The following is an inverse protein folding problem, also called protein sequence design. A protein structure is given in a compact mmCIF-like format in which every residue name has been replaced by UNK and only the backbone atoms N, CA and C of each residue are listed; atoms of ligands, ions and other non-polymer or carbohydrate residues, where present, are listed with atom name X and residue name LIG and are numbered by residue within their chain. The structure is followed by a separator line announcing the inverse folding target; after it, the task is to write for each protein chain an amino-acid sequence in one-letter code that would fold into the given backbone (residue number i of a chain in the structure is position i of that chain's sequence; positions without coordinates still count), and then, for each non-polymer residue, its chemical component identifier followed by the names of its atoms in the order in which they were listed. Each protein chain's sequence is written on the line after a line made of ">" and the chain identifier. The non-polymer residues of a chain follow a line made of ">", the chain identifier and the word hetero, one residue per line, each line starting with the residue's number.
data_IF_664582279599
#
_entry.id   IF_664582279599
#
_cell.length_a   1.000
_cell.length_b   1.000
_cell.length_c   1.000
_cell.angle_alpha   90.00
_cell.angle_beta   90.00
_cell.angle_gamma   90.00
#
_symmetry.space_group_name_H-M   'P 1'
#
loop_
_entity.id
_entity.type
_entity.pdbx_description
1 polymer ?
#
# COMPACT_ATOMS: atom_id res chain seq x y z
N UNK A 1 -11.49 18.03 17.46
CA UNK A 1 -11.49 16.44 17.62
C UNK A 1 -11.79 15.82 19.26
N UNK A 2 -12.21 17.40 20.23
CA UNK A 2 -13.11 16.70 21.15
C UNK A 2 -14.33 16.69 20.69
N UNK A 3 -15.27 17.56 19.71
CA UNK A 3 -16.88 16.57 18.88
C UNK A 3 -16.28 15.45 18.72
N UNK A 4 -15.42 14.62 18.30
CA UNK A 4 -15.66 13.50 17.77
C UNK A 4 -14.97 12.33 19.01
N UNK A 5 -14.52 12.87 19.69
CA UNK A 5 -14.39 11.93 20.90
C UNK A 5 -15.61 11.94 21.83
N UNK A 6 -16.30 12.98 21.42
CA UNK A 6 -18.00 13.39 22.90
C UNK A 6 -18.83 12.69 22.05
N UNK A 7 -18.65 12.35 20.98
CA UNK A 7 -19.41 11.80 19.70
C UNK A 7 -19.45 9.99 19.97
N UNK A 8 -17.98 9.70 19.90
CA UNK A 8 -17.72 8.37 20.09
C UNK A 8 -17.11 7.69 21.14
N UNK A 9 -17.46 8.52 22.59
CA UNK A 9 -17.47 8.27 24.31
C UNK A 9 -16.13 7.41 24.70
N UNK A 10 -14.92 8.55 23.73
CA UNK A 10 -13.63 7.36 23.45
C UNK A 10 -12.46 8.68 23.38
N UNK A 11 -11.41 8.64 24.07
CA UNK A 11 -9.96 9.53 23.53
C UNK A 11 -9.54 8.99 22.77
N UNK A 12 -9.66 10.21 21.65
CA UNK A 12 -8.62 9.79 20.14
C UNK A 12 -6.82 10.29 20.46
N UNK A 13 -6.02 9.35 20.26
CA UNK A 13 -4.36 9.41 20.65
C UNK A 13 -4.17 9.06 19.23
N UNK A 14 -4.38 8.82 18.28
CA UNK A 14 -3.81 8.16 17.04
C UNK A 14 -4.88 8.61 15.88
N UNK A 15 -4.52 8.30 14.49
CA UNK A 15 -5.33 8.49 13.62
C UNK A 15 -4.97 8.01 12.33
N UNK A 16 -5.48 7.28 11.45
CA UNK A 16 -5.04 7.13 10.07
C UNK A 16 -5.31 8.22 9.08
N UNK A 17 -4.41 8.95 8.10
CA UNK A 17 -4.84 10.34 7.63
C UNK A 17 -4.85 9.20 5.82
N UNK A 18 -5.52 10.23 5.16
CA UNK A 18 -5.75 9.79 3.47
C UNK A 18 -5.47 10.88 2.60
N UNK A 19 -4.36 10.64 1.70
CA UNK A 19 -3.68 11.61 0.76
C UNK A 19 -4.54 11.80 -0.60
N UNK A 20 -4.27 12.45 -1.44
CA UNK A 20 -4.92 12.23 -2.66
C UNK A 20 -4.38 13.74 -3.67
N UNK A 21 -3.89 13.52 -4.44
CA UNK A 21 -3.48 14.43 -5.59
C UNK A 21 -2.66 14.83 -6.49
N UNK A 22 -1.92 15.35 -6.70
CA UNK A 22 -0.47 14.75 -7.65
C UNK A 22 1.04 14.76 -7.68
N UNK A 23 0.84 14.69 -6.11
CA UNK A 23 2.30 14.10 -5.51
C UNK A 23 2.29 12.68 -4.74
N UNK A 24 1.04 12.27 -5.52
CA UNK A 24 1.25 10.71 -5.49
C UNK A 24 1.65 9.95 -6.93
N UNK A 25 2.65 9.37 -6.89
CA UNK A 25 3.19 8.32 -7.49
C UNK A 25 2.92 7.14 -8.02
N UNK A 26 2.62 6.10 -8.86
CA UNK A 26 2.54 5.19 -8.29
C UNK A 26 3.64 3.80 -9.61
N UNK A 27 4.01 3.24 -9.27
CA UNK A 27 5.03 2.02 -10.53
C UNK A 27 4.87 0.78 -9.81
N UNK A 28 5.12 -0.21 -10.71
CA UNK A 28 5.08 -1.85 -10.79
C UNK A 28 6.66 -1.91 -10.07
N UNK A 29 6.72 -2.63 -9.41
CA UNK A 29 8.44 -3.31 -9.12
C UNK A 29 8.30 -5.03 -8.61
N UNK A 30 9.76 -5.37 -9.24
CA UNK A 30 9.79 -6.80 -9.23
C UNK A 30 10.80 -7.48 -8.18
N UNK A 31 10.70 -7.83 -7.46
CA UNK A 31 11.39 -8.71 -6.17
C UNK A 31 11.34 -10.11 -6.51
N UNK A 32 12.70 -10.53 -6.74
CA UNK A 32 13.27 -12.08 -6.56
C UNK A 32 13.77 -12.78 -5.54
N UNK A 33 13.59 -13.74 -5.13
CA UNK A 33 14.23 -14.95 -3.92
C UNK A 33 14.08 -16.14 -3.99
N UNK A 34 15.25 -17.02 -3.51
CA UNK A 34 15.47 -18.08 -3.40
C UNK A 34 14.46 -18.64 -2.73
N UNK A 35 14.00 -19.90 -3.07
CA UNK A 35 13.12 -20.56 -1.65
C UNK A 35 14.14 -21.35 -0.61
N UNK A 36 14.09 -21.17 0.37
CA UNK A 36 14.87 -21.39 1.79
C UNK A 36 14.85 -22.79 1.75
N UNK A 37 13.20 -23.57 2.03
CA UNK A 37 13.01 -24.77 2.03
C UNK A 37 12.18 -25.59 0.94
N UNK A 38 11.88 -26.77 1.27
CA UNK A 38 11.08 -27.66 -0.11
C UNK A 38 10.00 -26.63 -0.72
N UNK A 39 9.06 -26.16 0.23
CA UNK A 39 8.04 -25.36 -0.14
C UNK A 39 8.20 -23.57 0.56
N UNK A 40 7.55 -22.59 0.09
CA UNK A 40 7.07 -21.17 -0.15
C UNK A 40 6.57 -20.92 1.66
N UNK A 41 7.72 -20.43 2.41
CA UNK A 41 7.64 -20.14 3.80
C UNK A 41 6.82 -18.68 3.98
N UNK A 42 6.34 -18.13 4.94
CA UNK A 42 6.04 -16.82 5.12
C UNK A 42 7.41 -15.78 4.75
N UNK A 43 8.19 -16.55 5.13
CA UNK A 43 9.41 -15.75 5.68
C UNK A 43 10.12 -15.62 4.19
N UNK A 44 10.01 -16.37 3.10
CA UNK A 44 10.51 -16.37 1.73
C UNK A 44 9.67 -15.09 0.96
N UNK A 45 8.44 -15.46 1.59
CA UNK A 45 7.28 -14.42 1.09
C UNK A 45 7.86 -12.80 1.49
N UNK A 46 7.66 -12.81 2.65
CA UNK A 46 8.20 -11.63 2.99
C UNK A 46 9.77 -10.88 2.92
N UNK A 47 10.65 -11.78 2.60
CA UNK A 47 11.77 -11.40 1.79
C UNK A 47 11.77 -11.09 0.64
N UNK A 48 11.21 -11.79 -0.90
CA UNK A 48 11.04 -11.58 -1.65
C UNK A 48 9.86 -9.85 -1.85
N UNK A 49 9.03 -9.71 -1.06
CA UNK A 49 8.36 -8.47 -1.06
C UNK A 49 9.59 -7.76 -0.76
N UNK A 50 10.14 -7.84 0.53
CA UNK A 50 11.49 -6.78 0.56
C UNK A 50 12.22 -6.55 -0.37
N UNK A 51 12.99 -7.18 -1.26
CA UNK A 51 13.69 -6.77 -2.41
C UNK A 51 13.25 -6.01 -3.55
N UNK A 52 11.52 -6.56 -3.49
CA UNK A 52 10.82 -6.07 -4.79
C UNK A 52 10.90 -4.24 -3.75
N UNK A 53 10.37 -3.76 -2.71
CA UNK A 53 10.05 -2.43 -2.29
C UNK A 53 11.30 -2.11 -1.89
N UNK A 54 12.45 -2.53 -1.90
CA UNK A 54 14.10 -1.91 -1.70
C UNK A 54 14.89 -1.79 -2.98
N UNK A 55 14.02 -1.05 -3.87
CA UNK A 55 14.49 0.01 -5.03
C UNK A 55 14.73 1.09 -4.35
N UNK A 56 15.30 1.69 -5.54
CA UNK A 56 16.12 3.03 -5.23
C UNK A 56 14.56 4.25 -5.38
N UNK A 57 13.67 4.44 -4.45
CA UNK A 57 12.80 5.27 -5.03
C UNK A 57 13.69 7.06 -4.45
N UNK A 58 13.17 8.08 -5.73
CA UNK A 58 14.00 9.12 -5.49
C UNK A 58 14.04 9.40 -3.79
N UNK A 59 15.03 10.41 -4.05
CA UNK A 59 14.89 10.80 -2.35
C UNK A 59 14.26 11.65 -1.71
N UNK A 60 13.62 12.39 -2.88
CA UNK A 60 12.01 13.55 -1.76
C UNK A 60 10.70 12.78 -2.26
N UNK A 61 10.78 11.16 -2.42
CA UNK A 61 9.53 10.37 -2.62
C UNK A 61 9.81 9.56 -0.83
N UNK A 62 8.42 8.95 -0.64
CA UNK A 62 8.43 7.77 0.71
C UNK A 62 7.55 7.23 -0.06
N UNK A 63 7.32 5.76 0.19
CA UNK A 63 6.60 4.87 -0.40
C UNK A 63 5.25 5.12 1.05
N UNK A 64 4.48 4.84 0.28
CA UNK A 64 3.21 4.80 1.24
C UNK A 64 2.56 3.54 0.84
N UNK A 65 2.71 2.98 0.38
CA UNK A 65 2.16 1.22 -0.21
C UNK A 65 2.87 0.53 -0.82
N UNK A 66 2.57 -0.64 -0.48
CA UNK A 66 3.39 -2.04 -1.23
C UNK A 66 2.59 -2.87 -1.40
N UNK A 67 1.91 -2.74 -2.45
CA UNK A 67 0.63 -3.94 -2.98
C UNK A 67 1.29 -5.31 -3.86
N UNK A 68 1.56 -6.25 -3.38
CA UNK A 68 1.72 -7.50 -3.82
C UNK A 68 1.04 -7.58 -4.95
N UNK A 69 0.85 -8.28 -6.40
CA UNK A 69 0.04 -8.30 -7.43
C UNK A 69 -0.06 -9.58 -7.80
N UNK A 70 1.08 -10.29 -8.11
CA UNK A 70 0.86 -11.80 -8.52
C UNK A 70 2.56 -12.00 -7.94
N UNK A 71 2.25 -13.38 -8.05
CA UNK A 71 3.66 -14.09 -7.73
C UNK A 71 4.47 -15.34 -8.74
N UNK A 72 5.21 -15.57 -8.79
CA UNK A 72 5.79 -16.64 -9.99
C UNK A 72 6.74 -17.76 -9.01
N UNK A 73 6.24 -18.68 -9.36
CA UNK A 73 7.46 -20.26 -8.94
C UNK A 73 8.04 -20.26 -10.54
N UNK A 74 9.69 -20.61 -10.10
CA UNK A 74 9.97 -21.23 -11.32
C UNK A 74 9.20 -20.72 -12.80
N UNK A 75 9.11 -21.32 -13.38
CA UNK A 75 8.22 -21.15 -14.97
C UNK A 75 6.78 -20.81 -14.58
N UNK A 76 6.21 -21.29 -13.63
CA UNK A 76 4.42 -21.41 -13.16
C UNK A 76 3.95 -19.15 -12.70
N UNK A 77 3.55 -19.17 -13.49
CA UNK A 77 2.93 -17.23 -13.42
C UNK A 77 1.52 -17.11 -13.06
N UNK A 78 1.26 -16.15 -12.16
CA UNK A 78 -0.36 -15.77 -11.84
C UNK A 78 -0.42 -16.70 -10.74
N UNK A 79 0.56 -17.08 -9.55
CA UNK A 79 0.36 -17.31 -8.16
C UNK A 79 -0.35 -15.69 -7.59
N UNK A 80 -1.45 -16.31 -6.93
CA UNK A 80 -1.91 -14.91 -5.70
C UNK A 80 -1.63 -15.63 -4.41
N UNK A 81 -1.72 -16.67 -4.05
CA UNK A 81 -0.99 -17.20 -3.07
C UNK A 81 0.01 -18.11 -2.97
N UNK A 82 1.48 -17.92 -2.60
CA UNK A 82 2.59 -18.79 -3.13
C UNK A 82 2.67 -20.11 -2.04
N UNK A 83 2.08 -19.62 -0.66
CA UNK A 83 2.53 -19.95 0.18
C UNK A 83 2.10 -21.86 0.44
N UNK A 84 3.45 -22.57 0.69
CA UNK A 84 3.18 -24.26 1.09
C UNK A 84 3.36 -24.22 -0.81
N UNK A 85 3.70 -23.81 -1.72
CA UNK A 85 4.15 -24.26 -2.69
C UNK A 85 5.50 -24.82 -2.86
N UNK A 86 5.77 -25.71 -3.72
CA UNK A 86 7.22 -25.88 -3.99
C UNK A 86 7.93 -25.35 -5.13
N UNK A 87 9.25 -24.59 -4.87
CA UNK A 87 9.68 -24.60 -5.98
C UNK A 87 11.40 -23.96 -5.62
N UNK A 88 12.37 -23.43 -6.63
CA UNK A 88 13.65 -23.01 -6.36
C UNK A 88 13.99 -21.32 -6.07
N UNK A 89 12.68 -21.02 -7.10
CA UNK A 89 12.81 -19.45 -7.20
C UNK A 89 11.18 -19.11 -7.27
N UNK A 90 11.90 -17.94 -6.67
CA UNK A 90 10.15 -17.03 -6.41
C UNK A 90 10.40 -15.29 -6.80
N UNK A 91 9.74 -15.17 -7.73
CA UNK A 91 9.34 -14.01 -7.97
C UNK A 91 8.31 -13.38 -7.85
N UNK A 92 7.87 -11.48 -7.12
CA UNK A 92 6.82 -10.71 -7.06
C UNK A 92 6.76 -9.92 -7.70
N UNK A 93 5.35 -9.47 -8.39
CA UNK A 93 5.35 -8.38 -8.76
C UNK A 93 4.90 -7.45 -7.73
N UNK A 94 4.93 -6.33 -7.58
CA UNK A 94 4.25 -5.06 -6.29
C UNK A 94 4.41 -4.06 -7.30
N UNK A 95 3.04 -3.34 -6.53
CA UNK A 95 2.31 -2.08 -7.14
C UNK A 95 2.84 -1.05 -5.70
N UNK A 96 3.65 -0.44 -5.97
CA UNK A 96 4.39 0.20 -5.18
C UNK A 96 3.80 2.23 -5.34
N UNK A 97 2.77 2.67 -4.25
CA UNK A 97 2.92 3.80 -4.30
C UNK A 97 3.43 4.53 -3.27
N UNK A 98 4.07 5.76 -3.84
CA UNK A 98 4.55 6.86 -3.06
C UNK A 98 3.86 7.97 -3.05
N UNK A 99 4.59 9.12 -2.15
CA UNK A 99 4.31 10.55 -2.55
C UNK A 99 5.60 11.11 -1.99
N UNK A 100 5.58 12.90 -2.41
CA UNK A 100 6.69 13.46 -1.89
C UNK A 100 6.57 13.93 -0.40
N UNK A 101 7.91 13.47 0.26
CA UNK A 101 8.28 13.83 1.62
C UNK A 101 7.73 15.12 1.66
N UNK A 102 7.42 16.51 1.20
CA UNK A 102 6.94 17.94 2.10
C UNK A 102 5.75 17.57 2.30
N UNK A 103 5.06 17.02 1.62
CA UNK A 103 3.15 16.94 1.26
C UNK A 103 3.07 15.96 2.37
N UNK A 104 3.78 15.00 2.34
CA UNK A 104 3.67 13.81 3.79
C UNK A 104 3.85 14.65 5.60
N UNK A 105 5.03 15.27 5.74
CA UNK A 105 5.85 15.88 6.61
C UNK A 105 4.17 17.16 6.90
N UNK A 106 4.46 17.98 6.02
CA UNK A 106 3.44 18.70 5.73
C UNK A 106 2.05 18.72 7.06
N UNK A 107 1.15 17.61 6.51
CA UNK A 107 0.13 17.14 7.05
C UNK A 107 0.23 16.64 8.42
N UNK A 108 1.47 15.65 8.29
CA UNK A 108 1.56 15.45 9.48
C UNK A 108 1.88 16.05 10.65
N UNK A 109 2.73 16.99 10.50
CA UNK A 109 2.72 18.39 11.23
C UNK A 109 1.62 19.01 11.79
N UNK A 110 0.95 19.04 10.80
CA UNK A 110 -0.55 20.04 11.25
C UNK A 110 -1.18 19.21 11.84
N UNK A 111 -1.63 17.59 11.82
CA UNK A 111 -2.04 16.62 12.69
C UNK A 111 -1.49 16.87 14.12
N UNK A 112 -0.22 16.41 14.32
CA UNK A 112 0.46 16.68 15.14
C UNK A 112 0.46 17.74 16.41
N UNK A 113 0.47 18.99 16.06
CA UNK A 113 -0.32 20.16 16.84
C UNK A 113 -1.05 19.85 17.09
N UNK A 114 -2.36 18.90 16.60
CA UNK A 114 -3.88 18.91 17.87
C UNK A 114 -3.53 17.91 18.62
N UNK A 115 -2.29 17.27 18.65
CA UNK A 115 -2.29 16.47 19.43
C UNK A 115 -2.48 14.63 19.46
N UNK A 116 -2.42 14.74 18.22
CA UNK A 116 -2.49 13.45 17.77
C UNK A 116 -1.46 12.98 16.94
N UNK A 117 -1.35 11.42 17.24
CA UNK A 117 -0.72 10.82 16.25
C UNK A 117 -1.02 10.44 15.19
N UNK A 118 -0.57 10.31 13.95
CA UNK A 118 -0.20 9.68 12.61
C UNK A 118 0.34 8.36 12.33
N UNK A 119 -0.55 7.21 12.75
CA UNK A 119 0.11 5.99 12.60
C UNK A 119 0.55 5.53 11.15
N UNK A 120 -0.43 5.86 10.20
CA UNK A 120 -0.33 5.52 9.01
C UNK A 120 -0.73 7.03 7.90
N UNK A 121 -0.28 6.72 6.62
CA UNK A 121 -0.41 8.01 5.73
C UNK A 121 -1.38 6.74 4.18
N UNK A 122 -2.01 7.03 4.05
CA UNK A 122 -3.08 6.07 3.22
C UNK A 122 -3.32 6.97 1.99
N UNK A 123 -2.92 6.07 0.61
CA UNK A 123 -3.73 6.89 -0.61
C UNK A 123 -5.08 6.78 -0.77
N UNK A 124 -5.69 8.02 -1.00
CA UNK A 124 -6.94 8.00 -0.79
C UNK A 124 -7.79 7.30 -1.97
N UNK A 125 -7.54 6.93 -2.91
CA UNK A 125 -7.69 6.07 -3.90
C UNK A 125 -7.59 4.59 -3.74
N UNK A 126 -6.82 4.51 -3.19
CA UNK A 126 -6.47 3.28 -2.20
C UNK A 126 -7.89 2.76 -1.31
N UNK A 127 -8.14 3.61 -0.39
CA UNK A 127 -8.57 3.57 0.46
C UNK A 127 -10.60 3.61 0.25
N UNK A 128 -10.80 4.09 -0.79
CA UNK A 128 -12.05 4.66 -1.60
C UNK A 128 -11.86 3.25 -2.28
N UNK A 129 -11.28 3.00 -3.16
CA UNK A 129 -11.45 1.58 -3.84
C UNK A 129 -11.51 0.84 -2.90
N UNK A 130 -11.40 0.44 -1.96
CA UNK A 130 -11.20 -0.81 -1.07
C UNK A 130 -12.12 -0.77 -0.03
N UNK A 131 -13.39 0.24 0.06
CA UNK A 131 -14.71 0.49 0.62
C UNK A 131 -15.73 0.45 -0.60
N UNK A 132 -15.61 0.74 -1.43
CA UNK A 132 -16.76 0.73 -2.62
C UNK A 132 -16.93 -0.90 -3.71
N UNK A 133 -15.17 -1.25 -3.91
CA UNK A 133 -15.50 -2.36 -4.87
C UNK A 133 -15.62 -4.00 -3.89
N UNK A 134 -16.49 -4.85 -4.65
CA UNK A 134 -16.36 -6.47 -4.08
C UNK A 134 -15.00 -7.17 -5.08
N UNK A 135 -14.77 -8.36 -4.76
CA UNK A 135 -13.79 -8.97 -4.77
C UNK A 135 -13.90 -9.50 -6.54
N UNK A 136 -15.70 -9.52 -6.95
CA UNK A 136 -15.91 -9.54 -8.02
C UNK A 136 -15.75 -8.70 -9.11
N UNK A 137 -15.87 -7.64 -9.03
CA UNK A 137 -15.68 -6.61 -9.42
C UNK A 137 -14.30 -5.81 -9.45
N UNK A 138 -13.53 -6.74 -8.53
CA UNK A 138 -12.35 -6.48 -8.69
C UNK A 138 -11.48 -7.29 -9.86
N UNK A 139 -11.86 -8.48 -9.63
CA UNK A 139 -11.48 -9.94 -10.47
C UNK A 139 -11.71 -9.22 -12.20
N UNK A 140 -12.98 -8.61 -12.09
CA UNK A 140 -13.20 -8.58 -13.68
C UNK A 140 -12.87 -7.19 -14.18
N UNK A 141 -11.89 -6.66 -13.24
CA UNK A 141 -11.47 -5.37 -13.71
C UNK A 141 -12.54 -4.12 -13.43
N UNK A 142 -12.43 -2.81 -12.40
CA UNK A 142 -13.24 -1.83 -12.53
C UNK A 142 -12.44 -0.70 -12.95
N UNK A 143 -12.60 0.45 -12.93
CA UNK A 143 -12.08 1.49 -11.98
C UNK A 143 -13.24 2.56 -11.75
N UNK A 144 -12.13 2.91 -10.35
CA UNK A 144 -12.94 4.03 -9.46
C UNK A 144 -12.61 5.59 -9.71
N UNK A 145 -13.49 6.53 -9.93
CA UNK A 145 -13.43 7.46 -10.30
C UNK A 145 -14.05 8.68 -8.85
N UNK A 146 -13.11 8.93 -8.02
CA UNK A 146 -13.34 9.39 -6.54
C UNK A 146 -13.34 10.88 -6.68
N UNK A 147 -14.44 11.81 -6.64
CA UNK A 147 -14.76 12.95 -7.40
C UNK A 147 -14.87 14.04 -6.06
N UNK A 148 -13.76 14.54 -5.52
CA UNK A 148 -13.72 15.54 -4.73
C UNK A 148 -13.99 17.26 -4.94
N UNK A 149 -13.95 17.86 -4.23
CA UNK A 149 -14.03 19.20 -3.91
C UNK A 149 -12.85 19.96 -5.28
N UNK A 150 -11.46 19.55 -4.76
CA UNK A 150 -10.58 20.00 -5.55
C UNK A 150 -9.76 19.07 -6.46
N UNK A 151 -9.87 17.64 -6.16
CA UNK A 151 -9.63 17.00 -7.38
C UNK A 151 -10.36 15.86 -7.63
N UNK A 152 -10.40 14.92 -8.64
CA UNK A 152 -10.88 13.80 -9.18
C UNK A 152 -9.11 13.15 -9.17
N UNK A 153 -9.85 11.84 -8.82
CA UNK A 153 -8.64 10.93 -8.40
C UNK A 153 -9.00 9.56 -8.96
N UNK A 154 -8.31 9.35 -9.82
CA UNK A 154 -8.26 7.39 -10.41
C UNK A 154 -7.39 6.60 -10.12
#
# INVERSE_FOLDING_TARGET
>A
VDQAELMAECTITSVFISLSGKHIASQIEKGMGSISEEEVTQDDMDSVIHTAKSVKIGDEQRTLHVIPQEFSIDVQKGIRNPIGLSGMRMEVSVHLITCHNDMARNIVKAVERCGLKVEHIIFSGLASSNAVITEDERDLGVCVVDIGAGTTDM
#
